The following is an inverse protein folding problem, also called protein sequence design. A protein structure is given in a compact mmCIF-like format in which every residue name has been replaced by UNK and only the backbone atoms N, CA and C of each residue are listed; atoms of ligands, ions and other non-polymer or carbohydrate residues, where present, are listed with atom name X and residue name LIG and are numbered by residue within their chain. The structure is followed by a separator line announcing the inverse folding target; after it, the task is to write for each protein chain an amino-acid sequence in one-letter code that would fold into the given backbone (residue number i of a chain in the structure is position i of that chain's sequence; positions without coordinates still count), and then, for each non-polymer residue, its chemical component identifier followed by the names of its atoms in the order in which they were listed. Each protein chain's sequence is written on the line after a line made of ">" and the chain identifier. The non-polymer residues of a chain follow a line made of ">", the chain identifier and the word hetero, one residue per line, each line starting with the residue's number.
data_IF_068594667274
#
_entry.id   IF_068594667274
#
_cell.length_a   1.000
_cell.length_b   1.000
_cell.length_c   1.000
_cell.angle_alpha   90.00
_cell.angle_beta   90.00
_cell.angle_gamma   90.00
#
_symmetry.space_group_name_H-M   'P 1'
#
loop_
_entity.id
_entity.type
_entity.pdbx_description
1 polymer ?
#
# COMPACT_ATOMS: atom_id res chain seq x y z
N UNK A 1 -7.35 -15.71 -12.06
CA UNK A 1 -6.60 -15.96 -13.17
C UNK A 1 -6.90 -15.47 -14.36
N UNK A 2 -5.79 -14.47 -14.82
CA UNK A 2 -5.75 -14.08 -15.88
C UNK A 2 -5.68 -14.88 -17.58
N UNK A 3 -6.92 -15.36 -18.08
CA UNK A 3 -7.04 -16.44 -18.88
C UNK A 3 -6.26 -16.21 -20.03
N UNK A 4 -5.70 -16.65 -20.92
CA UNK A 4 -5.40 -16.26 -22.09
C UNK A 4 -6.37 -17.17 -23.22
N UNK A 5 -6.26 -15.92 -24.14
CA UNK A 5 -6.95 -16.61 -25.84
C UNK A 5 -7.32 -18.41 -25.87
N UNK A 6 -5.73 -18.82 -25.51
CA UNK A 6 -5.61 -20.56 -25.49
C UNK A 6 -6.20 -21.70 -24.07
N UNK A 7 -7.18 -20.63 -23.32
CA UNK A 7 -7.76 -21.67 -22.02
C UNK A 7 -6.91 -22.16 -21.64
N UNK A 8 -5.45 -21.30 -21.32
CA UNK A 8 -4.89 -21.77 -20.27
C UNK A 8 -4.04 -20.58 -19.49
N UNK A 9 -3.85 -20.70 -18.55
CA UNK A 9 -2.65 -19.42 -17.80
C UNK A 9 -1.73 -19.11 -18.68
N UNK A 10 -1.93 -17.65 -18.48
CA UNK A 10 -0.95 -16.48 -19.96
C UNK A 10 0.21 -17.04 -18.99
N UNK A 11 1.26 -16.76 -20.08
CA UNK A 11 3.06 -16.67 -19.95
C UNK A 11 3.04 -15.17 -19.15
N UNK A 12 4.32 -15.66 -17.86
CA UNK A 12 4.10 -14.48 -17.19
C UNK A 12 4.82 -13.09 -18.02
N UNK A 13 5.62 -13.86 -19.08
CA UNK A 13 6.38 -13.12 -20.27
C UNK A 13 5.53 -12.33 -21.13
N UNK A 14 4.50 -12.50 -21.67
CA UNK A 14 3.35 -12.38 -22.39
C UNK A 14 2.84 -10.63 -21.12
N UNK A 15 2.20 -11.41 -20.21
CA UNK A 15 1.45 -10.38 -19.12
C UNK A 15 2.84 -9.17 -18.55
N UNK A 16 3.77 -9.36 -18.71
CA UNK A 16 4.97 -8.53 -18.40
C UNK A 16 4.61 -7.16 -19.51
N UNK A 17 5.11 -8.13 -20.62
CA UNK A 17 5.03 -7.14 -22.07
C UNK A 17 3.49 -6.41 -22.51
N UNK A 18 2.66 -6.49 -21.92
CA UNK A 18 0.86 -6.00 -21.78
C UNK A 18 1.30 -5.06 -20.92
N UNK A 19 2.08 -5.09 -19.66
CA UNK A 19 2.18 -4.61 -18.39
C UNK A 19 2.82 -3.26 -19.25
N UNK A 20 4.03 -3.84 -19.56
CA UNK A 20 4.94 -2.20 -20.26
C UNK A 20 4.46 -1.79 -21.15
N UNK A 21 3.46 -2.04 -21.98
CA UNK A 21 2.68 -1.41 -23.04
C UNK A 21 1.56 -0.31 -21.98
N UNK A 22 1.03 -0.67 -21.03
CA UNK A 22 0.30 -0.10 -20.50
C UNK A 22 0.71 0.95 -19.82
N UNK A 23 1.86 0.79 -18.92
CA UNK A 23 3.07 1.90 -18.15
C UNK A 23 3.13 2.95 -19.35
N UNK A 24 3.81 2.45 -20.88
CA UNK A 24 3.97 3.36 -21.78
C UNK A 24 2.51 4.30 -21.96
N UNK A 25 1.41 3.62 -21.81
CA UNK A 25 1.02 4.35 -22.42
C UNK A 25 0.05 5.39 -21.02
N UNK A 26 0.16 4.99 -19.86
CA UNK A 26 -0.22 5.57 -18.53
C UNK A 26 0.69 6.72 -18.88
N UNK A 27 2.46 6.73 -19.09
CA UNK A 27 2.87 8.37 -19.32
C UNK A 27 3.63 8.08 -17.97
N UNK A 28 3.36 7.06 -17.49
CA UNK A 28 4.44 7.09 -15.58
C UNK A 28 5.62 6.62 -15.94
N UNK A 29 6.43 6.60 -15.01
CA UNK A 29 8.05 6.08 -14.90
C UNK A 29 8.17 4.60 -15.15
N UNK A 30 9.29 4.00 -16.10
CA UNK A 30 9.08 2.76 -15.92
C UNK A 30 9.25 1.92 -14.14
N UNK A 31 7.83 1.26 -14.19
CA UNK A 31 7.80 0.55 -12.85
C UNK A 31 7.70 -1.30 -13.23
N UNK A 32 7.95 -1.51 -12.05
CA UNK A 32 7.97 -3.21 -12.10
C UNK A 32 6.55 -3.85 -11.47
N UNK A 33 6.04 -4.46 -12.08
CA UNK A 33 4.70 -5.56 -11.81
C UNK A 33 4.44 -5.21 -10.52
N UNK A 34 5.52 -5.69 -9.75
CA UNK A 34 5.41 -5.79 -8.31
C UNK A 34 5.16 -4.61 -7.73
N UNK A 35 5.33 -3.92 -8.68
CA UNK A 35 5.49 -2.28 -7.54
C UNK A 35 3.61 -1.65 -7.06
N UNK A 36 3.37 -2.65 -8.45
CA UNK A 36 1.60 -2.33 -8.38
C UNK A 36 1.17 -2.53 -6.94
N UNK A 37 2.06 -3.90 -6.21
CA UNK A 37 1.37 -4.22 -4.89
C UNK A 37 2.32 -3.55 -3.54
N UNK A 38 3.13 -3.14 -3.73
CA UNK A 38 3.78 -2.16 -3.08
C UNK A 38 3.36 -0.70 -3.05
N UNK A 39 2.72 -0.19 -3.87
CA UNK A 39 1.60 0.82 -3.91
C UNK A 39 0.49 0.44 -3.48
N UNK A 40 0.11 -0.61 -3.45
CA UNK A 40 -1.38 -1.20 -2.87
C UNK A 40 -1.24 -0.93 -1.59
N UNK A 41 -0.35 -1.81 -0.94
CA UNK A 41 0.18 -1.99 0.60
C UNK A 41 0.12 -0.12 1.26
N UNK A 42 0.80 0.43 0.53
CA UNK A 42 1.09 2.03 0.83
C UNK A 42 -0.02 2.85 1.23
N UNK A 43 -1.36 2.53 0.18
CA UNK A 43 -2.62 3.08 0.38
C UNK A 43 -3.38 2.65 1.27
N UNK A 44 -2.77 1.05 1.52
CA UNK A 44 -3.71 0.45 2.31
C UNK A 44 -3.58 1.22 3.95
N UNK A 45 -2.28 1.55 4.14
CA UNK A 45 -1.32 1.70 5.55
C UNK A 45 -1.79 3.31 5.73
N UNK A 46 -1.73 3.85 4.52
CA UNK A 46 -2.07 5.80 4.83
C UNK A 46 -3.57 5.37 5.29
N UNK A 47 -4.43 4.58 4.94
CA UNK A 47 -5.65 4.77 5.45
C UNK A 47 -5.87 4.29 6.74
N UNK A 48 -5.14 3.59 7.11
CA UNK A 48 -4.80 3.26 8.67
C UNK A 48 -5.50 1.87 8.98
N UNK A 49 -4.90 1.41 8.21
CA UNK A 49 -5.18 -0.31 7.66
C UNK A 49 -4.41 -0.83 8.59
N UNK A 50 -4.55 -1.94 9.51
CA UNK A 50 -3.62 -3.03 10.15
C UNK A 50 -2.73 -3.65 9.68
N UNK A 51 -1.57 -3.88 10.39
CA UNK A 51 -0.48 -5.43 9.82
C UNK A 51 -1.32 -6.87 9.38
N UNK A 52 -2.23 -6.79 10.39
CA UNK A 52 -2.91 -8.10 10.05
C UNK A 52 -4.08 -7.75 8.86
N UNK A 53 -4.70 -6.67 8.99
CA UNK A 53 -5.12 -6.47 7.71
C UNK A 53 -4.56 -6.82 6.16
N UNK A 54 -3.75 -5.65 6.53
CA UNK A 54 -2.76 -6.35 4.95
C UNK A 54 -2.45 -7.20 5.07
N UNK A 55 -1.68 -8.02 6.08
CA UNK A 55 -1.58 -9.38 5.48
C UNK A 55 -2.36 -10.83 4.93
N UNK A 56 -2.90 -10.49 5.54
CA UNK A 56 -4.73 -11.18 5.23
C UNK A 56 -4.76 -10.66 3.30
N UNK A 57 -5.17 -9.50 3.47
CA UNK A 57 -5.22 -9.26 1.74
C UNK A 57 -4.03 -9.21 1.22
N UNK A 58 -2.58 -9.45 1.64
CA UNK A 58 -1.77 -10.04 1.04
C UNK A 58 -1.36 -11.35 1.07
N UNK A 59 -2.32 -12.39 1.74
CA UNK A 59 -1.54 -13.62 1.83
C UNK A 59 -0.77 -14.51 2.03
N UNK A 60 0.27 -13.12 3.27
CA UNK A 60 0.97 -14.04 4.07
C UNK A 60 0.69 -14.73 5.37
N UNK A 61 1.27 -15.80 4.88
CA UNK A 61 1.11 -16.62 6.38
C UNK A 61 1.52 -15.83 7.69
N UNK A 62 2.70 -15.56 8.10
CA UNK A 62 3.19 -14.99 8.79
C UNK A 62 2.88 -13.39 8.92
N UNK A 63 1.90 -12.39 9.58
CA UNK A 63 1.92 -11.21 9.78
C UNK A 63 3.27 -10.28 10.23
N UNK A 64 4.23 -11.15 10.81
CA UNK A 64 5.50 -10.14 11.01
C UNK A 64 6.08 -10.41 10.12
N UNK A 65 6.42 -11.09 8.92
CA UNK A 65 6.73 -10.70 7.05
C UNK A 65 5.97 -9.68 7.03
N UNK A 66 4.99 -9.05 6.98
CA UNK A 66 4.12 -7.99 6.40
C UNK A 66 4.60 -7.05 7.52
N UNK A 67 5.21 -6.93 8.43
CA UNK A 67 5.18 -5.97 9.57
C UNK A 67 6.53 -5.59 9.21
N UNK A 68 7.65 -6.63 9.02
CA UNK A 68 8.97 -5.85 8.70
C UNK A 68 8.90 -5.31 7.22
N UNK A 69 8.34 -5.84 6.19
CA UNK A 69 8.48 -5.40 5.16
C UNK A 69 8.02 -3.94 4.74
N UNK A 70 7.17 -3.48 5.92
CA UNK A 70 6.56 -2.50 5.79
C UNK A 70 6.30 -1.36 7.14
N UNK A 71 7.11 -1.41 7.89
CA UNK A 71 7.29 -0.99 8.88
C UNK A 71 7.41 0.59 8.97
N UNK A 72 8.30 0.76 7.89
CA UNK A 72 8.73 2.16 7.73
C UNK A 72 7.10 2.90 7.55
N UNK A 73 6.12 2.40 6.75
CA UNK A 73 5.66 3.10 5.92
C UNK A 73 3.91 2.96 7.78
N UNK A 74 4.22 2.27 8.43
CA UNK A 74 3.06 2.75 9.22
C UNK A 74 4.24 3.37 10.36
N UNK A 75 5.14 3.57 10.47
CA UNK A 75 5.98 4.45 11.39
C UNK A 75 5.58 5.95 11.07
N UNK A 76 6.17 6.51 9.30
CA UNK A 76 5.41 7.68 8.52
C UNK A 76 4.12 8.01 8.89
N UNK A 77 2.88 6.34 8.84
CA UNK A 77 1.59 6.86 9.28
C UNK A 77 1.03 7.31 10.19
N UNK A 78 1.68 6.98 11.69
CA UNK A 78 1.38 7.40 12.66
C UNK A 78 2.53 8.62 13.52
N UNK A 79 3.74 9.17 12.22
CA UNK A 79 4.01 10.79 12.64
C UNK A 79 2.79 11.47 12.20
N UNK A 80 2.39 11.23 10.78
CA UNK A 80 1.48 11.73 10.02
C UNK A 80 0.22 11.74 11.11
N UNK A 81 -0.22 10.64 11.81
CA UNK A 81 -1.45 10.96 12.85
C UNK A 81 -1.48 11.41 14.30
N UNK A 82 0.35 11.98 13.89
CA UNK A 82 0.34 12.35 15.88
C UNK A 82 -0.22 13.72 15.83
N UNK A 83 -1.45 13.76 16.39
CA UNK A 83 -2.14 14.78 16.89
C UNK A 83 -1.62 15.29 18.00
N UNK A 84 -1.10 16.61 18.24
CA UNK A 84 -0.19 17.14 18.82
C UNK A 84 -1.47 17.54 20.23
N UNK A 85 -1.26 16.10 21.39
CA UNK A 85 -2.28 16.28 22.73
C UNK A 85 -2.27 17.65 22.98
N UNK A 86 -1.25 18.67 23.13
CA UNK A 86 -1.35 19.85 23.72
C UNK A 86 -2.62 20.72 22.77
N UNK A 87 -2.63 20.36 21.30
CA UNK A 87 -4.08 21.03 20.37
C UNK A 87 -5.25 20.56 21.23
N UNK A 88 -5.43 19.24 21.88
CA UNK A 88 -6.97 18.92 22.43
C UNK A 88 -6.82 19.58 24.21
N UNK A 89 -6.04 19.66 24.33
CA UNK A 89 -6.13 20.36 25.76
C UNK A 89 -6.08 22.16 25.52
N UNK A 90 -5.81 22.70 24.27
CA UNK A 90 -5.61 23.90 23.78
C UNK A 90 -7.19 24.06 23.69
N UNK A 91 -8.03 23.25 23.05
CA UNK A 91 -9.41 23.58 22.77
C UNK A 91 -10.62 23.31 24.01
N UNK A 92 -9.86 22.43 24.60
CA UNK A 92 -10.07 21.45 26.27
C UNK A 92 -10.52 22.63 27.19
N UNK A 93 -9.54 23.87 27.08
CA UNK A 93 -9.17 24.92 28.30
C UNK A 93 -9.86 26.19 28.11
N UNK A 94 -10.62 26.11 27.10
CA UNK A 94 -11.51 27.12 26.63
C UNK A 94 -10.83 28.71 27.53
N UNK A 95 -9.96 29.52 25.87
CA UNK A 95 -9.52 30.79 26.45
C UNK A 95 -10.09 31.59 27.09
N UNK A 96 -9.14 31.63 28.56
CA UNK A 96 -9.63 32.94 29.61
C UNK A 96 -9.05 34.39 28.62
N UNK A 97 -9.62 34.94 28.96
CA UNK A 97 -9.85 36.86 28.13
C UNK A 97 -8.72 37.19 29.40
#
# INVERSE_FOLDING_TARGET
>A
MFASELDGPTDPRTLYGWFRAVVSKAGVPLIRFHDLRHTAVSLMIRQGSSPKTVSDQLGHADVAFTLRAYAHLYDDQREEAAFDLSDLFLVAAGRPS
#
